data_IF_118610062927
#
_entry.id   IF_118610062927
#
_cell.length_a   1.000
_cell.length_b   1.000
_cell.length_c   1.000
_cell.angle_alpha   90.00
_cell.angle_beta   90.00
_cell.angle_gamma   90.00
#
_symmetry.space_group_name_H-M   'P 1'
#
loop_
_entity.id
_entity.type
_entity.pdbx_description
1 polymer ?
#
# COMPACT_ATOMS: atom_id res chain seq x y z
N UNK A 1 -5.51 12.22 24.72
CA UNK A 1 -6.22 11.72 23.66
C UNK A 1 -5.51 10.38 23.20
N UNK A 2 -5.59 9.23 23.79
CA UNK A 2 -5.74 7.86 23.37
C UNK A 2 -5.29 8.17 21.64
N UNK A 3 -4.02 7.95 21.58
CA UNK A 3 -3.94 7.38 20.11
C UNK A 3 -4.40 5.85 20.36
N UNK A 4 -5.51 5.10 20.13
CA UNK A 4 -6.06 4.49 20.03
C UNK A 4 -5.31 3.64 18.52
N UNK A 5 -4.95 2.53 18.29
CA UNK A 5 -4.29 1.72 17.37
C UNK A 5 -6.14 1.69 16.51
N UNK A 6 -5.84 1.97 15.73
CA UNK A 6 -7.21 1.25 14.49
C UNK A 6 -7.45 -0.24 14.43
N UNK A 7 -8.49 -0.82 14.51
CA UNK A 7 -8.79 -1.69 14.24
C UNK A 7 -8.52 -2.29 12.51
N UNK A 8 -8.35 -0.98 11.87
CA UNK A 8 -8.22 -1.10 10.96
C UNK A 8 -6.74 -1.54 10.12
N UNK A 9 -6.36 -1.69 9.11
CA UNK A 9 -5.23 -1.27 7.84
C UNK A 9 -5.32 -1.07 6.97
N UNK A 10 -3.88 -0.49 6.30
CA UNK A 10 -4.04 -0.16 4.91
C UNK A 10 -3.14 -1.04 3.79
N UNK A 11 -3.95 -1.92 3.16
CA UNK A 11 -2.88 -2.43 2.07
C UNK A 11 -2.54 -1.69 0.82
N UNK A 12 -1.07 -1.91 0.55
CA UNK A 12 -0.46 -1.18 -0.18
C UNK A 12 0.64 -2.04 -0.77
N UNK A 13 1.26 -2.13 -1.83
CA UNK A 13 1.98 -2.73 -3.13
C UNK A 13 3.00 -1.64 -2.95
N UNK A 14 4.35 -2.00 -2.60
CA UNK A 14 5.32 -1.56 -2.93
C UNK A 14 5.88 -2.08 -4.29
N UNK A 15 5.91 -0.87 -4.90
CA UNK A 15 6.47 -1.21 -6.27
C UNK A 15 7.87 -1.76 -6.56
N UNK A 16 8.81 -2.56 -7.41
CA UNK A 16 9.44 -2.46 -7.84
C UNK A 16 10.63 -1.26 -8.31
N UNK A 17 11.75 -0.39 -7.86
CA UNK A 17 12.79 0.26 -8.03
C UNK A 17 12.41 0.70 -9.32
N UNK A 18 12.13 -0.38 -10.10
CA UNK A 18 11.91 0.10 -11.68
C UNK A 18 11.02 0.54 -12.34
N UNK A 19 10.41 1.73 -11.36
CA UNK A 19 9.28 2.89 -11.90
C UNK A 19 9.37 3.53 -12.42
N UNK A 20 11.04 3.95 -13.08
CA UNK A 20 11.60 5.02 -13.88
C UNK A 20 10.97 4.25 -15.76
N UNK A 21 10.21 3.23 -15.29
CA UNK A 21 9.98 2.86 -16.96
C UNK A 21 8.42 3.56 -17.05
N UNK A 22 7.74 4.10 -16.64
CA UNK A 22 6.00 4.11 -16.67
C UNK A 22 5.90 5.78 -17.10
N UNK A 23 6.71 6.94 -16.48
CA UNK A 23 7.26 8.24 -17.07
C UNK A 23 8.40 8.85 -15.96
N UNK A 24 9.61 9.52 -17.62
CA UNK A 24 10.46 9.93 -17.07
C UNK A 24 10.68 10.83 -15.62
N UNK A 25 9.58 11.15 -15.28
CA UNK A 25 10.08 12.38 -14.45
C UNK A 25 9.98 11.46 -13.04
N UNK A 26 9.40 10.28 -12.67
CA UNK A 26 9.07 9.50 -11.68
C UNK A 26 10.78 8.70 -12.12
N UNK A 27 11.48 8.75 -12.57
CA UNK A 27 12.87 8.32 -12.66
C UNK A 27 13.79 8.73 -11.33
N UNK A 28 13.78 7.97 -10.42
CA UNK A 28 14.43 8.27 -9.11
C UNK A 28 14.47 7.25 -8.12
N UNK A 29 15.42 7.25 -7.36
CA UNK A 29 15.24 6.41 -6.38
C UNK A 29 14.45 6.15 -5.11
N UNK A 30 12.95 6.78 -5.88
CA UNK A 30 12.06 7.16 -5.02
C UNK A 30 10.93 5.58 -4.32
N UNK A 31 10.56 5.36 -3.40
CA UNK A 31 10.06 4.29 -3.36
C UNK A 31 8.80 4.94 -3.74
N UNK A 32 7.92 4.23 -4.99
CA UNK A 32 6.83 4.43 -4.88
C UNK A 32 5.68 3.40 -4.13
N UNK A 33 4.23 3.10 -3.92
CA UNK A 33 2.90 2.01 -3.86
C UNK A 33 1.82 2.43 -4.47
N UNK A 34 1.15 1.22 -5.18
CA UNK A 34 0.11 1.01 -5.29
C UNK A 34 -0.79 0.08 -5.09
N UNK A 35 -1.92 0.66 -5.84
CA UNK A 35 -3.40 -0.52 -5.48
C UNK A 35 -2.83 -1.77 -6.04
N UNK A 36 -3.52 -3.36 -5.38
CA UNK A 36 -3.08 -4.26 -5.52
C UNK A 36 -3.32 -4.26 -7.15
N UNK A 37 -4.65 -3.42 -7.69
CA UNK A 37 -4.86 -3.95 -9.03
C UNK A 37 -4.12 -2.95 -10.09
N UNK A 38 -3.41 -1.87 -9.70
CA UNK A 38 -2.49 -1.45 -10.62
C UNK A 38 -1.20 -1.83 -10.21
N UNK A 39 -1.07 -2.71 -9.19
CA UNK A 39 0.11 -3.23 -8.92
C UNK A 39 0.56 -4.52 -9.76
N UNK A 40 -0.70 -5.29 -9.91
CA UNK A 40 -1.25 -6.47 -10.73
C UNK A 40 -0.52 -6.16 -12.65
N UNK A 41 -1.68 -5.01 -12.51
CA UNK A 41 -1.92 -5.09 -13.89
C UNK A 41 -0.62 -4.24 -15.06
N UNK A 42 0.25 -3.55 -13.72
CA UNK A 42 1.36 -3.19 -14.63
C UNK A 42 2.94 -3.91 -14.65
N UNK A 43 2.69 -4.98 -13.64
CA UNK A 43 3.90 -6.10 -13.17
C UNK A 43 5.13 -5.27 -12.63
N UNK A 44 4.59 -4.19 -11.91
CA UNK A 44 5.46 -3.23 -11.31
C UNK A 44 5.55 -4.24 -9.82
N UNK A 45 4.52 -5.24 -9.78
CA UNK A 45 5.08 -6.25 -7.69
C UNK A 45 6.23 -6.45 -7.58
N UNK A 46 6.66 -5.75 -6.24
CA UNK A 46 7.79 -6.71 -4.89
C UNK A 46 7.12 -7.07 -4.01
N UNK A 47 6.42 -6.33 -3.00
CA UNK A 47 5.93 -6.64 -1.89
C UNK A 47 4.59 -6.11 -1.47
N UNK A 48 3.62 -6.79 -1.02
CA UNK A 48 2.37 -6.35 -0.43
C UNK A 48 3.42 -6.22 1.00
N UNK A 49 2.15 -5.35 1.62
CA UNK A 49 2.24 -4.23 2.46
C UNK A 49 0.79 -4.29 3.11
N UNK A 50 0.75 -4.56 5.02
CA UNK A 50 -0.24 -4.09 5.70
C UNK A 50 0.40 -3.29 6.68
N UNK A 51 -0.12 -2.27 7.09
CA UNK A 51 0.32 -1.04 7.70
C UNK A 51 -1.04 -0.72 8.62
N UNK A 52 -0.81 0.06 10.01
CA UNK A 52 -1.86 0.61 10.79
C UNK A 52 -2.27 1.46 10.18
N UNK A 53 -3.40 1.60 9.80
CA UNK A 53 -4.50 2.47 9.55
C UNK A 53 -5.18 3.61 10.72
N UNK A 54 -4.53 5.15 10.58
CA UNK A 54 -4.87 5.80 11.64
C UNK A 54 -5.87 6.51 11.27
N UNK A 55 -6.81 7.18 12.04
CA UNK A 55 -8.67 7.70 11.66
C UNK A 55 -7.86 8.88 11.26
N UNK A 56 -8.24 9.28 9.90
CA UNK A 56 -8.03 10.85 9.23
C UNK A 56 -6.22 11.09 8.43
N UNK A 57 -5.68 9.52 8.24
CA UNK A 57 -4.51 9.55 7.40
C UNK A 57 -5.16 8.66 6.55
N UNK A 58 -5.90 9.64 5.29
CA UNK A 58 -5.85 8.94 3.69
C UNK A 58 -4.99 8.88 3.29
N UNK A 59 -4.32 7.55 2.87
CA UNK A 59 -3.09 7.00 2.28
C UNK A 59 -4.09 7.04 0.70
N UNK A 60 -3.10 7.59 -0.55
CA UNK A 60 -3.10 7.81 -1.44
C UNK A 60 -1.93 6.96 -2.66
N UNK A 61 -2.26 6.61 -3.53
CA UNK A 61 -1.52 6.13 -4.48
C UNK A 61 -0.62 7.62 -5.43
N UNK A 62 0.50 7.48 -6.48
CA UNK A 62 1.10 8.12 -7.12
C UNK A 62 0.01 8.36 -8.18
N UNK A 63 -1.02 8.01 -8.46
CA UNK A 63 -2.34 8.37 -9.13
C UNK A 63 -3.65 8.76 -8.62
N UNK A 64 -3.17 9.34 -7.39
CA UNK A 64 -4.42 9.88 -6.18
C UNK A 64 -5.63 8.71 -6.06
N UNK A 65 -5.26 7.63 -6.41
CA UNK A 65 -6.62 6.50 -6.18
C UNK A 65 -6.05 6.10 -4.62
N UNK A 66 -7.32 6.15 -4.05
CA UNK A 66 -6.92 5.69 -2.12
C UNK A 66 -7.05 3.91 -2.15
N UNK A 67 -5.87 3.91 -1.32
CA UNK A 67 -5.84 2.67 -0.79
C UNK A 67 -6.62 1.94 -0.44
N UNK A 68 -6.27 0.20 -0.17
CA UNK A 68 -7.82 -0.21 0.46
C UNK A 68 -7.45 -0.42 1.53
N UNK A 69 -8.35 -0.17 2.48
CA UNK A 69 -8.56 0.04 4.11
C UNK A 69 -9.52 -1.23 4.37
N UNK A 70 -9.36 -1.92 5.13
CA UNK A 70 -9.61 -3.09 5.58
C UNK A 70 -9.80 -3.66 7.26
N UNK A 71 -10.91 -4.07 7.57
CA UNK A 71 -10.74 -4.52 9.19
C UNK A 71 -9.06 -5.61 9.60
N UNK A 72 -8.99 -5.56 10.56
CA UNK A 72 -7.83 -6.65 11.16
C UNK A 72 -8.89 -7.85 10.73
N UNK A 73 -9.30 -7.93 11.50
CA UNK A 73 -10.68 -8.96 11.35
C UNK A 73 -11.00 -9.42 10.25
N UNK A 74 -10.80 -9.32 9.04
CA UNK A 74 -10.86 -9.68 7.39
C UNK A 74 -10.06 -9.93 6.99
N UNK A 75 -8.49 -10.33 7.41
CA UNK A 75 -7.12 -10.56 6.92
C UNK A 75 -7.60 -12.09 6.93
N UNK A 76 -7.13 -12.12 5.29
CA UNK A 76 -6.67 -13.60 4.83
C UNK A 76 -5.49 -14.17 5.86
N UNK A 77 -5.16 -15.49 6.48
CA UNK A 77 -4.37 -16.07 6.68
C UNK A 77 -2.93 -15.75 6.35
N UNK A 78 -3.07 -15.40 5.34
CA UNK A 78 -1.42 -15.01 4.39
C UNK A 78 -1.28 -13.31 4.67
N UNK A 79 -2.12 -13.00 5.36
CA UNK A 79 -2.55 -11.17 5.28
C UNK A 79 -2.07 -10.96 6.84
N UNK A 80 -2.28 -12.31 7.33
CA UNK A 80 -2.27 -12.19 9.09
C UNK A 80 -0.76 -11.90 9.34
N UNK A 81 0.03 -12.91 8.28
CA UNK A 81 1.92 -13.16 8.34
C UNK A 81 2.18 -12.30 8.11
N UNK A 82 1.58 -10.89 7.45
CA UNK A 82 2.36 -10.13 6.73
C UNK A 82 2.27 -8.90 7.75
N UNK A 83 1.00 -8.67 8.25
CA UNK A 83 0.83 -7.53 9.28
C UNK A 83 1.43 -7.94 10.66
N UNK A 84 2.48 -7.86 10.76
CA UNK A 84 3.68 -7.78 11.96
C UNK A 84 3.86 -6.30 12.56
#
# INVERSE_FOLDING_TARGET
>A
MEIMKSKQVVIMYRTANQVSRVSNELAGSYMYFARAQDAMDTGLFCQKLILDYWDGDEKFDFLEKRFEIKSRCDLTQDEIGIAC
#
